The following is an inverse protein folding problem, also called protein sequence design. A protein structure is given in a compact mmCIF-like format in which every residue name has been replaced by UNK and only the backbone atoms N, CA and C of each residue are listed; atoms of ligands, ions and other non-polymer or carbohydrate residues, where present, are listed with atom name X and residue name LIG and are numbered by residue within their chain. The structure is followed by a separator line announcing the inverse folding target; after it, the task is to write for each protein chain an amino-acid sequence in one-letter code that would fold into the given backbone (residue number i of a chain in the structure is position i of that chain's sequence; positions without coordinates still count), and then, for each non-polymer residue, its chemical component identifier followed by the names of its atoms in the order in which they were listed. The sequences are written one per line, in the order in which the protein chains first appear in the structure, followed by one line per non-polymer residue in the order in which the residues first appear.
data_IF_289604761355
#
_entry.id   IF_289604761355
#
_cell.length_a   1.000
_cell.length_b   1.000
_cell.length_c   1.000
_cell.angle_alpha   90.00
_cell.angle_beta   90.00
_cell.angle_gamma   90.00
#
_symmetry.space_group_name_H-M   'P 1'
#
loop_
_entity.id
_entity.type
_entity.pdbx_description
1 polymer ?
#
# COMPACT_ATOMS: atom_id res chain seq x y z
N UNK A 1 -9.99 -0.85 25.28
CA UNK A 1 -8.50 -1.52 24.72
C UNK A 1 -9.29 -2.54 23.90
N UNK A 2 -8.77 -2.64 22.91
CA UNK A 2 -9.63 -4.61 22.36
C UNK A 2 -8.93 -5.41 22.30
N UNK A 3 -7.75 -5.45 23.87
CA UNK A 3 -7.26 -7.03 24.11
C UNK A 3 -6.53 -7.41 23.30
N UNK A 4 -5.86 -6.94 22.02
CA UNK A 4 -4.79 -7.27 20.63
C UNK A 4 -3.37 -6.30 21.42
N UNK A 5 -2.93 -7.58 21.47
CA UNK A 5 -1.15 -7.02 21.42
C UNK A 5 -0.71 -6.08 20.22
N UNK A 6 0.70 -5.70 20.03
CA UNK A 6 1.15 -4.99 18.90
C UNK A 6 1.12 -5.68 18.10
N UNK A 7 1.71 -7.52 18.19
CA UNK A 7 2.30 -8.28 16.84
C UNK A 7 0.35 -9.41 16.75
N UNK A 8 -0.17 -9.00 17.38
CA UNK A 8 -1.63 -9.42 16.73
C UNK A 8 -2.23 -8.56 15.85
N UNK A 9 -2.12 -7.10 15.88
CA UNK A 9 -3.15 -6.13 15.39
C UNK A 9 -2.62 -5.85 13.74
N UNK A 10 -1.55 -6.80 13.14
CA UNK A 10 -1.13 -6.83 12.16
C UNK A 10 -1.85 -8.09 11.82
N UNK A 11 -2.02 -9.40 12.10
CA UNK A 11 -2.63 -10.50 11.40
C UNK A 11 -4.54 -10.34 11.56
N UNK A 12 -4.69 -9.33 12.55
CA UNK A 12 -6.41 -8.87 12.67
C UNK A 12 -6.60 -8.10 11.32
N UNK A 13 -5.67 -7.17 11.14
CA UNK A 13 -5.56 -5.97 9.74
C UNK A 13 -5.83 -6.87 9.22
N UNK A 14 -5.13 -8.23 8.64
CA UNK A 14 -4.75 -9.66 7.34
C UNK A 14 -6.55 -9.96 7.01
N UNK A 15 -6.59 -10.52 8.50
CA UNK A 15 -7.79 -10.90 8.32
C UNK A 15 -8.96 -10.14 7.70
N UNK A 16 -9.55 -9.09 8.20
CA UNK A 16 -10.23 -7.97 7.81
C UNK A 16 -9.74 -7.57 6.62
N UNK A 17 -8.85 -7.12 5.87
CA UNK A 17 -8.59 -7.38 4.35
C UNK A 17 -8.91 -8.27 3.43
N UNK A 18 -8.51 -9.70 4.11
CA UNK A 18 -8.98 -10.81 3.19
C UNK A 18 -10.10 -11.21 3.15
N UNK A 19 -11.09 -10.79 4.47
CA UNK A 19 -12.65 -11.33 4.24
C UNK A 19 -13.36 -10.05 3.44
N UNK A 20 -13.14 -8.68 4.09
CA UNK A 20 -13.31 -7.51 2.80
C UNK A 20 -13.60 -7.28 1.79
N UNK A 21 -12.50 -8.41 1.00
CA UNK A 21 -11.86 -8.12 -0.18
C UNK A 21 -12.73 -7.90 -1.50
N UNK A 22 -13.69 -8.80 -1.09
CA UNK A 22 -14.92 -7.97 -2.29
C UNK A 22 -15.75 -7.25 -2.08
N UNK A 23 -16.01 -6.53 -0.97
CA UNK A 23 -16.68 -5.42 -1.24
C UNK A 23 -16.08 -4.15 -1.06
N UNK A 24 -15.10 -3.94 -1.49
CA UNK A 24 -14.19 -3.07 -2.13
C UNK A 24 -15.08 -1.59 -2.56
N UNK A 25 -14.88 -0.48 -2.39
CA UNK A 25 -15.56 0.12 -2.65
C UNK A 25 -16.68 0.77 -2.22
N UNK A 26 -17.73 -0.26 -1.46
CA UNK A 26 -18.62 -0.16 -0.67
C UNK A 26 -18.45 0.17 0.57
N UNK A 27 -19.28 1.35 1.05
CA UNK A 27 -18.92 2.09 2.46
C UNK A 27 -19.61 0.79 3.39
N UNK A 28 -19.05 1.13 4.83
CA UNK A 28 -20.12 0.04 5.93
C UNK A 28 -21.88 0.59 5.62
N UNK A 29 -22.08 1.49 5.79
CA UNK A 29 -23.51 1.66 6.10
C UNK A 29 -24.11 1.65 5.03
N UNK A 30 -23.53 1.18 4.20
CA UNK A 30 -24.40 0.90 2.28
C UNK A 30 -24.26 -0.50 2.18
N UNK A 31 -23.67 -1.37 3.19
CA UNK A 31 -24.02 -3.11 3.34
C UNK A 31 -25.37 -3.62 3.63
N UNK A 32 -25.80 -4.65 3.52
CA UNK A 32 -26.75 -5.02 3.52
C UNK A 32 -26.60 -5.63 4.91
N UNK A 33 -27.66 -5.59 6.41
CA UNK A 33 -27.57 -6.20 7.32
C UNK A 33 -26.88 -7.47 7.33
N UNK A 34 -27.64 -8.67 6.73
CA UNK A 34 -27.52 -9.55 6.19
C UNK A 34 -25.65 -10.05 6.02
N UNK A 35 -25.36 -9.07 5.21
CA UNK A 35 -23.51 -9.14 4.33
C UNK A 35 -23.00 -9.02 5.81
N UNK A 36 -23.43 -7.73 7.01
CA UNK A 36 -22.62 -7.38 7.72
C UNK A 36 -22.62 -8.83 8.98
N UNK A 37 -23.53 -9.15 8.96
CA UNK A 37 -23.47 -10.45 10.29
C UNK A 37 -21.98 -11.31 9.31
N UNK A 38 -22.74 -12.07 7.57
CA UNK A 38 -21.69 -12.75 7.38
C UNK A 38 -20.46 -12.07 7.44
N UNK A 39 -19.80 -11.44 7.48
CA UNK A 39 -18.59 -10.41 7.48
C UNK A 39 -18.32 -10.36 8.81
N UNK A 40 -18.94 -10.27 9.93
CA UNK A 40 -18.65 -10.70 11.12
C UNK A 40 -18.23 -11.77 11.74
N UNK A 41 -19.29 -13.34 11.60
CA UNK A 41 -18.59 -14.05 11.53
C UNK A 41 -17.62 -14.66 10.76
N UNK A 42 -17.54 -14.39 9.92
CA UNK A 42 -16.28 -14.86 8.91
C UNK A 42 -14.74 -14.21 9.68
N UNK A 43 -15.04 -12.83 10.26
CA UNK A 43 -13.92 -12.72 10.76
C UNK A 43 -13.41 -13.35 12.33
N UNK A 44 -15.08 -12.90 13.26
CA UNK A 44 -14.77 -14.18 14.13
C UNK A 44 -13.97 -15.73 14.33
N UNK A 45 -14.42 -16.48 12.86
CA UNK A 45 -13.98 -17.72 12.67
C UNK A 45 -12.27 -17.87 12.23
N UNK A 46 -11.85 -16.43 11.13
CA UNK A 46 -10.40 -16.37 10.81
C UNK A 46 -9.69 -16.27 11.87
N UNK A 47 -10.31 -15.66 12.88
CA UNK A 47 -9.50 -14.80 14.39
C UNK A 47 -9.43 -16.15 15.40
N UNK A 48 -10.85 -17.08 15.47
CA UNK A 48 -10.51 -18.17 16.26
C UNK A 48 -9.24 -19.43 15.40
N UNK A 49 -9.02 -19.25 14.29
CA UNK A 49 -8.07 -20.02 13.29
C UNK A 49 -6.74 -19.71 13.55
N UNK A 50 -6.94 -18.30 13.15
CA UNK A 50 -5.38 -18.16 14.17
C UNK A 50 -4.90 -17.67 15.63
N UNK A 51 -5.60 -17.93 16.32
CA UNK A 51 -5.84 -17.90 17.75
C UNK A 51 -5.47 -16.89 18.24
N UNK A 52 -6.44 -15.77 17.42
CA UNK A 52 -6.15 -14.37 18.10
C UNK A 52 -7.30 -14.12 19.03
N UNK A 53 -7.62 -13.65 20.63
CA UNK A 53 -7.62 -13.13 21.23
C UNK A 53 -9.48 -12.94 20.38
N UNK A 54 -10.82 -13.06 20.93
CA UNK A 54 -12.17 -12.70 20.36
C UNK A 54 -11.99 -11.15 21.03
N UNK A 55 -12.25 -10.61 19.66
CA UNK A 55 -12.50 -9.21 19.58
C UNK A 55 -14.31 -9.08 19.79
N UNK A 56 -14.76 -8.21 20.35
CA UNK A 56 -16.41 -7.52 20.27
C UNK A 56 -16.71 -7.22 18.82
N UNK A 57 -18.12 -7.17 19.09
CA UNK A 57 -18.60 -6.72 17.69
C UNK A 57 -18.22 -5.31 17.57
N UNK A 58 -18.62 -4.30 18.33
CA UNK A 58 -17.89 -2.84 18.29
C UNK A 58 -16.42 -3.06 17.55
N UNK A 59 -15.32 -3.56 18.08
CA UNK A 59 -13.94 -3.68 17.53
C UNK A 59 -14.12 -3.95 16.12
N UNK A 60 -14.63 -5.37 16.00
CA UNK A 60 -15.27 -5.64 14.23
C UNK A 60 -15.64 -4.75 13.54
N UNK A 61 -16.58 -4.24 14.21
CA UNK A 61 -17.35 -2.99 13.02
C UNK A 61 -16.74 -1.95 12.76
N UNK A 62 -15.71 -1.19 14.27
CA UNK A 62 -14.76 -0.26 13.77
C UNK A 62 -13.70 -0.33 12.54
N UNK A 63 -13.14 -1.94 12.43
CA UNK A 63 -11.99 -2.43 11.92
C UNK A 63 -12.45 -2.26 10.41
N UNK A 64 -13.84 -2.83 10.54
CA UNK A 64 -14.12 -2.93 9.12
C UNK A 64 -14.26 -1.94 8.05
N UNK A 65 -14.90 -0.83 8.95
CA UNK A 65 -15.04 0.48 8.57
C UNK A 65 -13.99 1.28 8.13
N UNK A 66 -12.91 0.91 8.75
CA UNK A 66 -11.55 1.49 8.63
C UNK A 66 -11.05 0.96 7.54
N UNK A 67 -11.16 -0.31 6.95
CA UNK A 67 -10.46 -1.64 5.74
C UNK A 67 -11.32 -0.99 4.41
N UNK A 68 -13.01 -1.22 4.70
CA UNK A 68 -13.32 -0.53 3.63
C UNK A 68 -12.80 0.51 3.06
N UNK A 69 -12.62 1.49 3.00
CA UNK A 69 -12.33 2.67 2.14
C UNK A 69 -10.75 2.85 1.93
N UNK A 70 -10.02 1.93 2.74
CA UNK A 70 -8.99 1.57 2.30
C UNK A 70 -8.51 0.76 0.94
N UNK A 71 -9.51 -0.03 0.95
CA UNK A 71 -9.69 -1.27 0.20
C UNK A 71 -9.97 -0.36 -1.78
N UNK A 72 -11.11 0.37 -1.30
CA UNK A 72 -11.28 1.13 -2.51
C UNK A 72 -10.64 1.82 -3.15
N UNK A 73 -9.66 2.71 -2.14
CA UNK A 73 -8.66 3.64 -2.99
C UNK A 73 -6.91 2.77 -3.23
N UNK A 74 -6.78 1.48 -2.45
CA UNK A 74 -6.46 0.20 -3.14
C UNK A 74 -6.81 0.09 -4.70
N UNK A 75 -8.19 -0.12 -4.75
CA UNK A 75 -8.77 -0.39 -6.35
C UNK A 75 -7.93 0.35 -7.21
N UNK A 76 -8.88 1.92 -6.75
CA UNK A 76 -8.56 2.63 -7.78
C UNK A 76 -7.15 2.94 -8.21
N UNK A 77 -6.16 3.09 -7.72
CA UNK A 77 -5.03 2.95 -7.92
C UNK A 77 -4.26 1.99 -8.68
N UNK A 78 -5.28 -0.08 -8.67
CA UNK A 78 -5.11 -1.02 -9.19
C UNK A 78 -5.48 -0.35 -10.86
N UNK A 79 -6.53 0.03 -10.82
CA UNK A 79 -7.67 0.22 -12.25
C UNK A 79 -6.57 1.07 -12.56
N UNK A 80 -6.48 2.58 -12.47
CA UNK A 80 -5.87 3.58 -13.29
C UNK A 80 -4.50 2.96 -13.56
N UNK A 81 -3.61 2.31 -12.91
CA UNK A 81 -2.30 1.36 -13.06
C UNK A 81 -2.94 0.66 -14.10
N UNK A 82 -3.66 -0.22 -14.05
CA UNK A 82 -4.15 -0.90 -15.79
C UNK A 82 -4.14 -0.03 -16.77
N UNK A 83 -4.93 0.71 -16.55
CA UNK A 83 -5.40 1.98 -17.70
C UNK A 83 -4.42 1.59 -18.51
N UNK A 84 -3.29 2.72 -17.59
CA UNK A 84 -2.00 3.35 -18.11
C UNK A 84 -1.17 1.98 -18.71
N UNK A 85 -1.13 0.43 -18.33
CA UNK A 85 -0.10 -0.49 -18.27
C UNK A 85 -1.47 -0.76 -20.13
N UNK A 86 -2.17 -0.50 -19.45
CA UNK A 86 -2.87 -1.44 -21.76
C UNK A 86 -2.59 0.00 -22.13
N UNK A 87 -2.62 1.71 -21.92
CA UNK A 87 -2.23 2.68 -22.78
C UNK A 87 -0.74 2.36 -23.52
N UNK A 88 0.15 1.98 -22.63
CA UNK A 88 1.25 1.93 -22.54
C UNK A 88 1.64 1.18 -23.22
N UNK A 89 1.01 -0.51 -23.47
CA UNK A 89 1.28 -1.51 -24.53
C UNK A 89 2.78 -2.49 -23.48
N UNK A 90 2.74 -2.46 -22.13
CA UNK A 90 4.11 -2.50 -21.96
C UNK A 90 3.78 -3.07 -20.31
N UNK A 91 5.03 -3.44 -19.64
CA UNK A 91 4.61 -3.85 -17.87
C UNK A 91 5.35 -2.97 -17.61
N UNK A 92 5.21 -2.53 -15.81
CA UNK A 92 6.28 -1.30 -15.88
C UNK A 92 7.55 -1.33 -15.59
N UNK A 93 7.93 -0.32 -16.01
CA UNK A 93 9.21 0.25 -16.21
C UNK A 93 9.65 0.55 -14.92
N UNK A 94 10.08 -0.65 -13.98
CA UNK A 94 10.81 -0.95 -12.88
C UNK A 94 12.16 -0.31 -12.70
N UNK A 95 13.05 -0.05 -13.96
CA UNK A 95 14.09 0.88 -14.18
C UNK A 95 14.31 2.29 -14.23
N UNK A 96 13.21 2.85 -14.84
CA UNK A 96 12.86 3.76 -14.76
C UNK A 96 12.77 4.84 -13.37
N UNK A 97 12.12 4.06 -12.68
CA UNK A 97 11.65 4.35 -11.12
C UNK A 97 12.98 4.59 -10.20
N UNK A 98 13.44 3.18 -10.57
CA UNK A 98 14.66 3.41 -9.64
C UNK A 98 16.08 4.05 -10.31
N UNK A 99 16.11 4.31 -11.36
CA UNK A 99 17.00 5.63 -12.03
C UNK A 99 16.90 6.90 -11.26
N UNK A 100 15.66 7.27 -11.34
CA UNK A 100 14.83 8.22 -10.80
C UNK A 100 15.17 8.49 -9.22
N UNK A 101 15.14 6.97 -8.71
CA UNK A 101 15.41 7.41 -7.11
C UNK A 101 16.77 7.17 -6.83
N UNK A 102 17.63 6.63 -8.04
CA UNK A 102 19.02 6.41 -7.55
C UNK A 102 19.41 8.42 -7.91
N UNK A 103 19.27 8.54 -8.98
CA UNK A 103 19.33 9.93 -9.86
C UNK A 103 19.13 11.07 -7.88
N UNK A 104 18.15 10.85 -7.60
CA UNK A 104 17.75 12.09 -6.64
C UNK A 104 18.76 11.89 -5.07
N UNK A 105 19.02 9.97 -4.50
CA UNK A 105 19.83 9.87 -3.50
C UNK A 105 21.17 9.91 -3.83
N UNK A 106 21.56 9.72 -5.09
CA UNK A 106 23.27 9.72 -5.34
C UNK A 106 23.98 10.30 -4.88
N UNK A 107 24.58 9.97 -4.11
CA UNK A 107 25.99 10.69 -3.29
C UNK A 107 25.48 11.52 -2.26
N UNK A 108 24.25 11.14 -1.95
CA UNK A 108 23.28 11.67 -0.39
C UNK A 108 23.83 10.06 0.61
N UNK A 109 25.38 10.25 0.85
CA UNK A 109 25.38 9.46 2.16
C UNK A 109 24.63 10.23 3.24
N UNK A 110 23.21 10.97 3.18
CA UNK A 110 22.59 11.00 4.31
C UNK A 110 22.20 9.16 5.11
N UNK A 111 23.03 9.61 6.19
CA UNK A 111 22.85 8.47 6.85
C UNK A 111 22.59 7.70 6.88
N UNK A 112 23.20 6.02 6.07
CA UNK A 112 21.57 5.17 6.06
C UNK A 112 20.19 4.97 6.95
N UNK A 113 20.66 4.98 8.16
CA UNK A 113 20.09 5.05 9.41
C UNK A 113 18.92 6.05 9.65
N UNK A 114 18.83 6.99 8.61
CA UNK A 114 17.53 8.08 8.91
C UNK A 114 16.42 7.78 7.85
N UNK A 115 16.89 6.95 6.87
CA UNK A 115 15.94 6.78 5.94
C UNK A 115 15.34 5.12 6.04
N UNK A 116 14.50 5.32 6.96
CA UNK A 116 13.97 4.19 7.15
C UNK A 116 12.49 3.68 6.42
N UNK A 117 11.81 4.49 5.95
CA UNK A 117 10.56 4.34 5.24
C UNK A 117 10.25 5.36 4.61
N UNK A 118 9.60 5.45 3.67
CA UNK A 118 9.23 6.62 2.32
C UNK A 118 8.39 7.50 3.06
N UNK A 119 7.78 7.05 4.14
CA UNK A 119 7.10 8.46 4.82
C UNK A 119 7.73 9.10 5.15
N UNK A 120 8.95 9.08 5.88
CA UNK A 120 9.97 9.60 6.50
C UNK A 120 10.60 10.98 5.23
N UNK A 121 10.55 10.37 4.13
CA UNK A 121 11.02 11.86 2.86
C UNK A 121 9.54 12.91 2.91
N UNK A 122 10.39 14.24 2.65
CA UNK A 122 9.66 15.31 3.01
C UNK A 122 8.97 15.06 1.68
N UNK A 123 7.59 15.41 1.30
CA UNK A 123 6.31 15.28 0.40
C UNK A 123 7.07 16.10 -0.94
N UNK A 124 7.58 17.41 -0.11
CA UNK A 124 8.46 18.38 -1.42
C UNK A 124 9.44 17.07 -2.53
N UNK A 125 10.03 16.51 -2.05
CA UNK A 125 10.70 15.54 -2.14
C UNK A 125 10.39 14.40 -3.21
N UNK A 126 8.97 14.09 -2.41
CA UNK A 126 8.39 12.98 -2.90
C UNK A 126 7.55 13.11 -4.72
N UNK A 127 7.15 14.24 -4.65
CA UNK A 127 6.40 15.35 -5.87
C UNK A 127 7.92 15.56 -6.42
N UNK A 128 8.88 15.50 -6.41
CA UNK A 128 9.79 15.75 -7.40
C UNK A 128 10.31 14.74 -8.10
N UNK A 129 10.23 13.39 -7.55
CA UNK A 129 10.80 12.59 -8.04
C UNK A 129 9.52 11.91 -8.57
N UNK A 130 8.12 12.24 -8.08
CA UNK A 130 7.07 11.81 -8.92
C UNK A 130 7.11 12.65 -10.54
N UNK A 131 7.68 13.85 -10.70
CA UNK A 131 7.79 14.59 -11.48
C UNK A 131 8.91 14.25 -12.50
N UNK A 132 9.96 13.88 -11.75
CA UNK A 132 11.08 13.34 -12.74
C UNK A 132 11.00 12.04 -13.34
N UNK A 133 10.23 10.88 -12.58
CA UNK A 133 9.71 10.09 -13.12
C UNK A 133 8.90 9.69 -14.30
N UNK A 134 7.73 10.66 -13.81
CA UNK A 134 6.60 11.12 -15.44
C UNK A 134 7.58 11.56 -16.63
N UNK A 135 8.75 12.35 -16.16
CA UNK A 135 9.60 12.99 -17.62
C UNK A 135 10.20 11.98 -17.80
N UNK A 136 10.69 11.37 -17.28
CA UNK A 136 11.39 9.66 -17.62
C UNK A 136 10.86 9.17 -18.43
N UNK A 137 9.45 8.73 -18.25
CA UNK A 137 8.46 7.48 -19.17
C UNK A 137 8.08 8.53 -20.17
N UNK A 138 8.18 10.03 -20.61
CA UNK A 138 7.83 10.40 -21.68
C UNK A 138 8.80 10.32 -22.69
N UNK A 139 9.96 10.89 -21.71
CA UNK A 139 10.98 10.51 -22.77
C UNK A 139 11.61 9.10 -23.54
N UNK A 140 10.98 8.09 -22.76
CA UNK A 140 11.22 6.95 -23.46
C UNK A 140 9.38 6.58 -24.41
N UNK A 141 9.03 7.41 -24.53
CA UNK A 141 7.65 7.42 -25.40
C UNK A 141 6.55 7.08 -24.79
N UNK A 142 6.91 7.06 -23.36
CA UNK A 142 5.37 6.13 -22.75
C UNK A 142 4.63 7.30 -21.86
N UNK A 143 3.54 6.82 -21.94
CA UNK A 143 2.55 8.04 -21.49
C UNK A 143 2.94 8.43 -20.06
N UNK A 144 2.66 9.72 -19.38
CA UNK A 144 2.62 9.77 -18.19
C UNK A 144 1.32 9.21 -17.22
N UNK A 145 1.43 8.57 -15.97
CA UNK A 145 0.95 8.50 -15.04
C UNK A 145 0.41 9.50 -14.04
N UNK A 146 -0.63 9.75 -13.65
CA UNK A 146 -1.54 10.02 -12.95
C UNK A 146 -0.25 10.03 -11.00
N UNK A 147 -0.33 10.82 -10.57
CA UNK A 147 0.63 11.23 -9.50
C UNK A 147 0.48 10.70 -8.68
N UNK A 148 -0.76 10.07 -7.86
CA UNK A 148 -0.70 9.48 -7.28
C UNK A 148 -0.47 7.87 -7.24
N UNK A 149 -0.58 7.41 -8.69
CA UNK A 149 -0.05 6.18 -9.12
C UNK A 149 1.30 6.10 -9.21
N UNK A 150 1.87 7.25 -9.42
CA UNK A 150 3.28 7.43 -9.43
C UNK A 150 3.83 7.09 -7.71
N UNK A 151 3.35 7.96 -7.13
CA UNK A 151 3.68 8.29 -5.55
C UNK A 151 3.59 6.44 -5.17
N UNK A 152 2.20 5.83 -5.05
CA UNK A 152 2.17 4.68 -4.69
C UNK A 152 3.33 4.09 -5.41
N UNK A 153 3.58 3.87 -6.69
CA UNK A 153 4.82 2.98 -7.37
C UNK A 153 6.35 3.15 -6.70
N UNK A 154 6.34 4.45 -6.74
CA UNK A 154 7.97 4.82 -5.76
C UNK A 154 7.75 4.74 -4.42
N UNK A 155 6.70 4.59 -3.61
CA UNK A 155 6.76 3.95 -2.28
C UNK A 155 7.16 2.50 -2.19
N UNK A 156 6.71 1.77 -3.36
CA UNK A 156 6.85 0.47 -3.64
C UNK A 156 8.80 0.55 -3.96
N UNK A 157 9.08 0.86 -5.20
CA UNK A 157 10.50 0.82 -5.19
C UNK A 157 11.05 1.12 -4.41
N UNK A 158 10.85 2.59 -3.59
CA UNK A 158 12.03 2.99 -2.60
C UNK A 158 11.98 2.07 -1.25
N UNK A 159 11.09 1.38 -1.18
CA UNK A 159 11.23 0.31 0.18
C UNK A 159 11.34 -0.68 -0.34
N UNK A 160 11.72 -1.48 -1.83
CA UNK A 160 12.42 -1.80 -2.28
C UNK A 160 14.20 -2.10 -2.07
N UNK A 161 14.00 -0.95 -3.06
CA UNK A 161 15.58 -0.17 -2.78
C UNK A 161 16.23 -0.32 -1.47
N UNK A 162 15.76 0.31 -0.43
CA UNK A 162 15.82 0.76 0.96
C UNK A 162 16.42 -1.23 1.95
N UNK A 163 15.28 -1.71 1.40
CA UNK A 163 15.57 -3.64 1.72
C UNK A 163 17.29 -3.80 1.09
N UNK A 164 17.36 -3.68 -0.58
CA UNK A 164 18.08 -4.54 -1.15
C UNK A 164 19.64 -4.14 -0.61
N UNK A 165 19.60 -2.38 -0.26
CA UNK A 165 20.81 -1.71 0.75
C UNK A 165 21.19 -2.07 1.85
N UNK A 166 20.33 -2.99 2.59
CA UNK A 166 20.32 -3.71 4.07
C UNK A 166 21.03 -5.17 3.52
N UNK A 167 21.03 -5.58 2.85
CA UNK A 167 21.55 -7.05 2.47
C UNK A 167 23.36 -6.75 2.13
N UNK A 168 23.69 -5.67 2.41
CA UNK A 168 25.01 -5.74 1.66
C UNK A 168 25.82 -5.13 2.52
N UNK A 169 25.23 -5.48 4.08
CA UNK A 169 26.05 -5.43 5.46
C UNK A 169 26.71 -6.62 5.81
N UNK A 170 28.48 -6.21 5.70
CA UNK A 170 28.73 -7.79 6.85
C UNK A 170 28.32 -7.60 8.29
N UNK A 171 28.01 -8.58 8.58
CA UNK A 171 27.53 -7.78 10.27
C UNK A 171 28.84 -7.28 11.32
#
# INVERSE_FOLDING_TARGET
MMGLSKRQWPIFLHISLAVCKDFKGVKWSELDPKKKEDIFQEIKDAMRKSKLPAVDDQGIEWRVSSVLPSLRHMQRFADRFKDWQNMAGTKFPHRVFREAIDAKFRGIHAKREDLRCWTQIPEEIRLELAAESNKRLVQLGLPTMDEEVVLEKLRKCMNHWMKDQTKFMPR
#
